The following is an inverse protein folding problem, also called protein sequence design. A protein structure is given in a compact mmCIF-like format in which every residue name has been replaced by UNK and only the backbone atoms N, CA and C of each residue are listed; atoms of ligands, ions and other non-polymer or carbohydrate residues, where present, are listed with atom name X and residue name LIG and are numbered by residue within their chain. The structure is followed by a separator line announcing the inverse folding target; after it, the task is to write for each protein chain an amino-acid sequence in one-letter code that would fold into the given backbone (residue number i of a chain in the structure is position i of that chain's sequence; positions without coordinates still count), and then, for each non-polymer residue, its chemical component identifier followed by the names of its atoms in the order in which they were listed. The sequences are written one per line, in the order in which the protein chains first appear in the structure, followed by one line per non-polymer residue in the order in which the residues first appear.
data_IF_513107204517
#
_entry.id   IF_513107204517
#
_cell.length_a   1.000
_cell.length_b   1.000
_cell.length_c   1.000
_cell.angle_alpha   90.00
_cell.angle_beta   90.00
_cell.angle_gamma   90.00
#
_symmetry.space_group_name_H-M   'P 1'
#
loop_
_entity.id
_entity.type
_entity.pdbx_description
1 polymer ?
#
# COMPACT_ATOMS: atom_id res chain seq x y z
N UNK A 1 -31.43 53.45 25.67
CA UNK A 1 -30.13 53.25 26.60
C UNK A 1 -29.14 52.39 25.60
N UNK A 2 -28.26 52.98 25.15
CA UNK A 2 -27.30 52.48 24.22
C UNK A 2 -25.78 51.61 25.23
N UNK A 3 -25.83 50.45 24.91
CA UNK A 3 -24.78 49.96 26.08
C UNK A 3 -23.65 48.96 24.24
N UNK A 4 -22.98 49.60 23.83
CA UNK A 4 -22.08 48.57 23.16
C UNK A 4 -21.08 47.93 23.42
N UNK A 5 -20.85 46.41 23.50
CA UNK A 5 -19.70 45.88 23.71
C UNK A 5 -19.58 44.65 23.68
N UNK A 6 -19.29 43.97 22.54
CA UNK A 6 -18.30 43.59 21.86
C UNK A 6 -17.90 42.35 22.96
N UNK A 7 -17.72 41.51 22.70
CA UNK A 7 -16.88 40.49 23.86
C UNK A 7 -18.02 38.88 23.18
N UNK A 8 -18.02 38.37 22.06
CA UNK A 8 -18.54 36.75 21.91
C UNK A 8 -17.81 36.47 21.13
N UNK A 9 -16.63 36.78 20.36
CA UNK A 9 -15.75 36.83 19.34
C UNK A 9 -14.79 35.20 19.69
N UNK A 10 -15.26 34.32 20.45
CA UNK A 10 -14.10 33.57 20.83
C UNK A 10 -14.78 31.74 20.61
N UNK A 11 -15.39 31.59 20.32
CA UNK A 11 -16.22 30.19 20.52
C UNK A 11 -16.88 29.86 18.65
N UNK A 12 -16.21 29.95 17.76
CA UNK A 12 -16.44 29.50 17.04
C UNK A 12 -15.03 28.06 17.11
N UNK A 13 -15.33 26.85 17.09
CA UNK A 13 -14.29 26.41 17.03
C UNK A 13 -14.01 26.77 15.18
N UNK A 14 -12.45 26.68 14.69
CA UNK A 14 -12.31 26.72 13.98
C UNK A 14 -12.53 25.67 13.09
N UNK A 15 -13.84 25.53 12.60
CA UNK A 15 -14.26 24.41 11.47
C UNK A 15 -13.03 24.27 10.13
N UNK A 16 -12.07 24.49 10.89
CA UNK A 16 -11.39 23.56 10.05
C UNK A 16 -11.84 22.36 9.25
N UNK A 17 -12.09 22.46 8.42
CA UNK A 17 -12.08 20.96 7.38
C UNK A 17 -10.63 21.00 6.86
N UNK A 18 -10.14 20.43 8.04
CA UNK A 18 -9.59 19.19 7.55
C UNK A 18 -9.92 18.11 6.70
N UNK A 19 -10.50 18.05 5.39
CA UNK A 19 -9.94 16.82 4.72
C UNK A 19 -8.78 16.34 4.88
N UNK A 20 -9.69 15.45 5.94
CA UNK A 20 -8.22 14.04 6.43
C UNK A 20 -8.06 13.41 4.93
N UNK A 21 -6.58 14.21 4.65
CA UNK A 21 -5.87 13.58 3.63
C UNK A 21 -5.28 12.40 4.81
N UNK A 22 -6.11 11.27 4.98
CA UNK A 22 -5.05 10.35 5.46
C UNK A 22 -3.65 10.28 5.04
N UNK A 23 -3.02 10.29 6.04
CA UNK A 23 -1.63 10.08 6.20
C UNK A 23 -1.24 8.97 5.72
N UNK A 24 -0.50 8.44 4.56
CA UNK A 24 -0.49 7.43 4.29
C UNK A 24 0.34 7.21 5.58
N UNK A 25 -0.29 6.22 6.18
CA UNK A 25 0.34 5.35 7.73
C UNK A 25 1.48 4.78 6.73
N UNK A 26 3.11 5.52 7.40
CA UNK A 26 4.61 5.68 7.15
C UNK A 26 4.80 4.07 7.89
N UNK A 27 4.30 2.73 7.76
CA UNK A 27 4.65 1.59 8.08
C UNK A 27 5.51 1.71 7.22
N UNK A 28 7.20 0.83 8.29
CA UNK A 28 8.09 0.56 7.46
C UNK A 28 7.76 -0.40 6.67
N UNK A 29 8.25 -0.06 5.61
CA UNK A 29 8.24 -1.72 4.28
C UNK A 29 8.53 -3.09 4.77
N UNK A 30 9.30 -3.38 5.89
CA UNK A 30 9.40 -4.77 6.49
C UNK A 30 8.30 -5.11 7.11
N UNK A 31 7.36 -3.66 8.06
CA UNK A 31 6.29 -4.38 8.56
C UNK A 31 5.26 -4.50 7.39
N UNK A 32 4.99 -4.01 6.61
CA UNK A 32 4.16 -4.34 5.24
C UNK A 32 3.95 -5.20 4.88
N UNK A 33 5.24 -5.83 4.83
CA UNK A 33 5.83 -6.91 3.70
C UNK A 33 5.47 -8.09 4.78
N UNK A 34 5.76 -7.86 6.19
CA UNK A 34 4.91 -9.19 7.20
C UNK A 34 3.76 -9.19 7.60
N UNK A 35 3.00 -8.61 6.76
CA UNK A 35 1.47 -8.04 7.15
C UNK A 35 1.05 -9.02 5.61
N UNK A 36 1.80 -8.80 4.66
CA UNK A 36 1.14 -9.50 3.29
C UNK A 36 1.75 -11.21 3.18
N UNK A 37 3.15 -11.46 4.02
CA UNK A 37 3.59 -12.72 4.12
C UNK A 37 2.48 -13.55 4.91
N UNK A 38 1.40 -14.33 4.43
CA UNK A 38 0.30 -15.03 4.59
C UNK A 38 0.91 -16.51 5.33
N UNK A 39 2.21 -17.00 4.86
CA UNK A 39 2.43 -18.37 4.70
C UNK A 39 3.81 -18.35 5.53
N UNK A 40 3.93 -17.37 5.91
CA UNK A 40 5.54 -16.74 7.02
C UNK A 40 6.47 -17.53 6.22
N UNK A 41 6.72 -17.80 5.63
CA UNK A 41 7.95 -18.40 4.36
C UNK A 41 8.96 -17.35 4.83
N UNK A 42 8.82 -16.03 4.89
CA UNK A 42 10.02 -15.49 5.22
C UNK A 42 9.92 -14.64 3.50
N UNK A 43 9.58 -14.84 2.49
CA UNK A 43 9.58 -14.56 1.09
C UNK A 43 8.06 -13.71 0.66
N UNK A 44 7.85 -13.03 0.05
CA UNK A 44 6.14 -12.58 -0.47
C UNK A 44 5.80 -13.18 -2.09
N UNK A 45 5.07 -13.95 -2.24
CA UNK A 45 4.67 -14.65 -3.44
C UNK A 45 4.04 -13.35 -4.10
N UNK A 46 4.09 -13.84 -5.50
CA UNK A 46 2.88 -12.58 -6.12
C UNK A 46 1.46 -13.14 -5.96
N UNK A 47 1.32 -13.97 -5.54
CA UNK A 47 -0.21 -14.60 -5.23
C UNK A 47 -0.34 -13.68 -4.10
N UNK A 48 0.13 -13.84 -2.97
CA UNK A 48 -0.21 -12.43 -2.08
C UNK A 48 0.00 -11.14 -1.94
N UNK A 49 0.80 -10.71 -3.10
CA UNK A 49 1.06 -8.88 -3.53
C UNK A 49 -0.12 -8.71 -4.20
N UNK A 50 -0.94 -10.40 -5.06
CA UNK A 50 -2.24 -10.17 -5.82
C UNK A 50 -3.30 -10.15 -4.84
N UNK A 51 -3.30 -10.85 -3.90
CA UNK A 51 -4.48 -10.88 -2.99
C UNK A 51 -4.94 -9.66 -1.95
N UNK A 52 -3.31 -9.30 -1.96
CA UNK A 52 -3.43 -7.71 -1.01
C UNK A 52 -3.55 -6.65 -1.61
N UNK A 53 -3.03 -6.69 -2.91
CA UNK A 53 -3.63 -4.89 -3.94
C UNK A 53 -4.75 -5.27 -4.61
N UNK A 54 -5.63 -6.58 -5.11
CA UNK A 54 -7.09 -6.80 -4.83
C UNK A 54 -7.77 -6.19 -3.47
N UNK A 55 -7.39 -6.42 -2.25
CA UNK A 55 -8.27 -6.21 -1.01
C UNK A 55 -7.74 -4.74 -1.04
N UNK A 56 -6.91 -3.75 -1.75
CA UNK A 56 -6.89 -2.26 -1.54
C UNK A 56 -7.43 -1.77 -2.57
N UNK A 57 -7.44 -2.35 -3.90
CA UNK A 57 -7.47 -1.30 -4.93
C UNK A 57 -8.84 -2.32 -6.14
N UNK A 58 -9.26 -3.46 -5.31
CA UNK A 58 -10.43 -3.82 -6.15
C UNK A 58 -9.84 -5.14 -7.23
N UNK A 59 -10.45 -5.89 -7.34
CA UNK A 59 -10.28 -6.98 -8.59
C UNK A 59 -10.21 -6.41 -9.93
N UNK A 60 -8.63 -7.26 -10.28
CA UNK A 60 -8.31 -6.74 -11.40
C UNK A 60 -6.99 -5.50 -11.25
N UNK A 61 -6.28 -5.33 -10.43
CA UNK A 61 -5.54 -4.26 -9.73
C UNK A 61 -4.29 -4.84 -10.75
N UNK A 62 -3.51 -4.61 -11.66
CA UNK A 62 -2.47 -4.64 -12.11
C UNK A 62 -2.37 -6.22 -12.58
N UNK A 63 -3.11 -6.79 -12.85
CA UNK A 63 -2.89 -8.20 -13.34
C UNK A 63 -2.05 -8.71 -14.43
N UNK A 64 -1.94 -7.50 -14.99
CA UNK A 64 -1.32 -8.24 -16.53
C UNK A 64 0.46 -8.05 -15.65
N UNK A 65 1.00 -7.28 -15.28
CA UNK A 65 1.91 -6.71 -14.68
C UNK A 65 2.71 -8.40 -13.79
N UNK A 66 1.31 -8.53 -12.71
CA UNK A 66 2.09 -9.39 -11.60
C UNK A 66 1.58 -10.75 -12.57
N UNK A 67 1.32 -10.78 -13.66
CA UNK A 67 1.36 -12.27 -14.71
C UNK A 67 2.40 -12.30 -14.92
N UNK A 68 2.97 -11.37 -15.66
CA UNK A 68 4.46 -11.31 -16.44
C UNK A 68 5.34 -11.00 -15.53
N UNK A 69 5.17 -10.56 -14.01
CA UNK A 69 6.66 -10.80 -13.18
C UNK A 69 6.43 -12.26 -12.72
N UNK A 70 5.23 -13.24 -12.73
CA UNK A 70 5.29 -14.37 -12.35
C UNK A 70 5.71 -15.38 -13.27
N UNK A 71 5.67 -14.95 -14.54
CA UNK A 71 5.85 -15.47 -16.12
C UNK A 71 8.20 -15.17 -16.07
N UNK A 72 8.33 -14.19 -15.56
CA UNK A 72 10.01 -13.84 -15.69
C UNK A 72 10.21 -14.56 -14.49
N UNK A 73 9.82 -14.21 -13.49
CA UNK A 73 10.62 -15.43 -11.97
C UNK A 73 10.17 -17.23 -12.19
N UNK A 74 9.44 -17.75 -12.75
CA UNK A 74 10.05 -18.89 -13.71
C UNK A 74 10.90 -18.83 -14.74
N UNK A 75 11.16 -18.10 -15.61
CA UNK A 75 11.84 -18.25 -16.42
C UNK A 75 13.93 -17.95 -16.49
N UNK A 76 13.71 -17.89 -15.27
CA UNK A 76 15.38 -17.69 -14.42
C UNK A 76 15.82 -18.84 -15.00
N UNK A 77 15.47 -20.11 -15.48
CA UNK A 77 15.92 -21.19 -15.75
C UNK A 77 16.59 -20.76 -17.22
N UNK A 78 16.67 -19.70 -18.02
CA UNK A 78 17.14 -20.13 -19.18
C UNK A 78 18.52 -19.29 -19.59
N UNK A 79 19.23 -18.83 -18.53
CA UNK A 79 20.60 -18.09 -18.29
C UNK A 79 21.42 -18.96 -19.24
N UNK A 80 22.76 -18.67 -19.62
CA UNK A 80 23.68 -19.56 -20.57
C UNK A 80 24.43 -20.26 -18.80
N UNK A 81 24.33 -19.60 -17.52
CA UNK A 81 24.99 -19.88 -16.25
C UNK A 81 23.96 -20.75 -15.26
N UNK A 82 22.72 -21.24 -16.04
CA UNK A 82 21.98 -22.42 -15.94
C UNK A 82 22.15 -23.79 -16.29
N UNK A 83 22.83 -23.64 -17.43
CA UNK A 83 23.13 -25.08 -17.98
C UNK A 83 24.35 -25.62 -17.48
N UNK A 84 24.29 -26.56 -16.69
CA UNK A 84 25.05 -27.37 -15.65
C UNK A 84 26.03 -27.81 -17.84
N UNK A 85 27.03 -27.58 -18.16
CA UNK A 85 27.84 -28.43 -19.05
C UNK A 85 28.87 -28.88 -18.52
N UNK A 86 28.72 -30.54 -17.86
CA UNK A 86 29.47 -31.55 -16.93
C UNK A 86 28.21 -33.18 -17.28
#
# INVERSE_FOLDING_TARGET
MKVRLLLLICLWPALGTAADAVQPQELSVDERLRLIDTDHDGQVSVSEIRAYLEAKHGKGYEQTLLTEMETKANTSCGSPFSRSFY
#
